data_IF_327749213357
#
_entry.id   IF_327749213357
#
_cell.length_a   1.000
_cell.length_b   1.000
_cell.length_c   1.000
_cell.angle_alpha   90.00
_cell.angle_beta   90.00
_cell.angle_gamma   90.00
#
_symmetry.space_group_name_H-M   'P 1'
#
loop_
_entity.id
_entity.type
_entity.pdbx_description
1 polymer ?
#
# COMPACT_ATOMS: atom_id res chain seq x y z
N UNK A 1 29.53 2.49 18.80
CA UNK A 1 28.26 2.10 18.66
C UNK A 1 27.50 2.98 18.05
N UNK A 2 27.03 2.34 16.63
CA UNK A 2 26.23 3.39 16.18
C UNK A 2 24.93 4.12 16.44
N UNK A 3 25.08 5.08 16.90
CA UNK A 3 23.65 5.83 17.43
C UNK A 3 22.89 5.49 16.73
N UNK A 4 22.06 4.68 16.76
CA UNK A 4 20.42 4.89 16.56
C UNK A 4 19.77 6.11 16.11
N UNK A 5 18.52 6.37 15.44
CA UNK A 5 17.90 7.67 15.42
C UNK A 5 17.51 8.03 17.06
N UNK A 6 17.54 9.44 17.06
CA UNK A 6 16.72 10.06 18.04
C UNK A 6 15.17 9.31 18.85
N UNK A 7 14.68 9.20 17.70
CA UNK A 7 13.28 8.44 17.20
C UNK A 7 12.75 7.28 17.27
N UNK A 8 11.60 6.64 17.76
CA UNK A 8 11.20 5.41 17.57
C UNK A 8 10.01 5.31 16.38
N UNK A 9 10.20 5.78 15.47
CA UNK A 9 9.24 5.96 14.67
C UNK A 9 9.99 6.39 13.17
N UNK A 10 9.06 5.22 12.44
CA UNK A 10 9.78 5.60 10.82
C UNK A 10 8.60 6.11 10.02
N UNK A 11 9.21 6.04 8.63
CA UNK A 11 7.81 6.29 7.63
C UNK A 11 7.82 5.44 6.60
N UNK A 12 6.45 4.98 6.45
CA UNK A 12 6.00 3.94 5.02
C UNK A 12 5.89 4.95 3.94
N UNK A 13 6.28 4.18 2.68
CA UNK A 13 4.95 4.54 1.51
C UNK A 13 4.82 3.19 0.84
N UNK A 14 3.81 3.58 0.28
CA UNK A 14 2.91 2.78 -0.82
C UNK A 14 3.36 2.74 -2.52
N UNK A 15 4.22 2.50 -2.77
CA UNK A 15 4.18 2.73 -4.41
C UNK A 15 4.13 1.82 -5.29
N UNK A 16 3.50 2.46 -6.01
CA UNK A 16 3.26 2.04 -7.60
C UNK A 16 3.63 2.77 -8.71
N UNK A 17 3.89 1.80 -10.38
CA UNK A 17 4.45 2.51 -11.50
C UNK A 17 3.18 2.63 -12.16
N UNK A 18 1.41 1.97 -11.20
CA UNK A 18 0.42 2.19 -12.43
C UNK A 18 0.09 3.57 -11.88
N UNK A 19 -0.62 3.94 -13.11
CA UNK A 19 -1.05 5.35 -12.77
C UNK A 19 -2.45 5.50 -12.51
N UNK A 20 -2.91 6.17 -11.30
CA UNK A 20 -4.00 6.36 -10.75
C UNK A 20 -5.26 6.91 -11.76
N UNK A 21 -6.30 6.03 -12.42
CA UNK A 21 -7.36 7.05 -12.87
C UNK A 21 -8.49 7.55 -12.24
N UNK A 22 -8.78 7.06 -11.13
CA UNK A 22 -9.51 7.67 -10.61
C UNK A 22 -9.82 7.64 -9.36
N UNK A 23 -10.44 8.18 -8.26
CA UNK A 23 -10.71 7.75 -6.93
C UNK A 23 -12.20 7.20 -6.80
N UNK A 24 -12.43 6.19 -5.75
CA UNK A 24 -13.95 5.85 -5.34
C UNK A 24 -13.83 5.64 -3.64
N UNK A 25 -14.85 5.92 -3.13
CA UNK A 25 -14.62 5.87 -1.33
C UNK A 25 -12.82 5.47 -0.87
N UNK A 26 -12.76 6.55 -1.18
CA UNK A 26 -10.35 6.75 -1.10
C UNK A 26 -9.77 5.57 -1.75
N UNK A 27 -10.56 4.63 -2.43
CA UNK A 27 -9.83 3.31 -3.61
C UNK A 27 -9.15 4.26 -4.17
N UNK A 28 -8.17 4.05 -4.55
CA UNK A 28 -7.39 4.88 -5.68
C UNK A 28 -7.27 3.69 -6.69
N UNK A 29 -7.87 3.90 -7.47
CA UNK A 29 -8.02 2.83 -8.72
C UNK A 29 -6.84 3.06 -9.98
N UNK A 30 -6.31 1.96 -9.81
CA UNK A 30 -5.00 2.26 -10.95
C UNK A 30 -5.20 1.16 -12.37
N UNK A 31 -4.79 1.97 -13.63
CA UNK A 31 -4.60 0.67 -14.78
C UNK A 31 -3.71 -0.79 -15.12
N UNK A 32 -4.29 -1.50 -14.66
CA UNK A 32 -3.71 -3.22 -14.71
C UNK A 32 -3.60 -3.46 -16.28
N UNK A 33 -4.63 -2.91 -17.01
CA UNK A 33 -4.38 -3.47 -18.56
C UNK A 33 -6.06 -2.92 -19.01
N UNK A 34 -6.35 -3.16 -20.14
CA UNK A 34 -7.18 -2.68 -20.95
C UNK A 34 -8.92 -2.77 -20.65
N UNK A 35 -8.95 -3.82 -19.35
CA UNK A 35 -10.20 -3.84 -19.15
C UNK A 35 -10.06 -4.11 -17.75
N UNK A 36 -9.24 -3.77 -16.78
CA UNK A 36 -9.04 -3.85 -15.50
C UNK A 36 -8.87 -2.49 -14.77
N UNK A 37 -9.64 -2.09 -13.51
CA UNK A 37 -8.66 -1.27 -12.87
C UNK A 37 -8.58 -2.41 -11.20
N UNK A 38 -7.14 -1.90 -10.74
CA UNK A 38 -7.03 -2.26 -9.30
C UNK A 38 -7.04 -0.83 -8.61
N UNK A 39 -7.20 -1.63 -7.06
CA UNK A 39 -6.98 -0.19 -5.99
C UNK A 39 -7.14 -1.43 -4.93
N UNK A 40 -6.29 -0.91 -4.12
CA UNK A 40 -6.20 -1.45 -2.83
C UNK A 40 -6.36 -0.95 -1.65
N UNK A 41 -6.60 -1.52 -0.05
CA UNK A 41 -6.50 -1.31 1.11
C UNK A 41 -5.65 -2.21 2.17
N UNK A 42 -5.42 -1.64 2.93
CA UNK A 42 -4.94 -2.59 4.20
C UNK A 42 -4.67 -1.59 5.73
N UNK A 43 -4.53 -2.32 6.28
CA UNK A 43 -4.51 -2.08 7.83
C UNK A 43 -2.93 -2.01 8.22
N UNK A 44 -2.48 -1.31 8.96
CA UNK A 44 -1.36 -1.05 9.49
C UNK A 44 -1.44 -1.18 10.85
N UNK A 45 -0.75 -1.93 11.94
CA UNK A 45 -0.87 -2.37 13.38
C UNK A 45 -0.86 -0.73 14.30
N UNK A 46 -0.41 0.19 13.80
CA UNK A 46 -0.51 1.23 14.56
C UNK A 46 -1.21 2.48 13.87
N UNK A 47 -2.13 2.22 12.28
CA UNK A 47 -2.70 3.83 12.06
C UNK A 47 -3.91 2.75 11.76
N UNK A 48 -4.78 4.07 10.94
CA UNK A 48 -6.65 3.57 10.44
C UNK A 48 -5.99 3.12 9.11
N UNK A 49 -6.73 2.54 8.66
CA UNK A 49 -7.18 1.80 6.98
C UNK A 49 -6.48 2.79 6.07
N UNK A 50 -4.96 2.37 5.02
CA UNK A 50 -4.78 2.95 4.58
C UNK A 50 -5.27 2.70 2.76
N UNK A 51 -5.19 3.74 2.33
CA UNK A 51 -5.51 3.69 0.43
C UNK A 51 -4.19 3.79 -0.58
N UNK A 52 -3.50 2.97 -0.92
CA UNK A 52 -2.55 3.27 -0.95
C UNK A 52 -2.78 3.43 -2.86
N UNK A 53 -1.38 4.08 -3.97
CA UNK A 53 -0.56 4.73 -3.38
C UNK A 53 -0.37 5.66 -2.14
N UNK A 54 0.47 5.36 -1.37
CA UNK A 54 0.55 6.86 -0.37
C UNK A 54 2.25 7.24 0.19
N UNK A 55 3.10 8.20 0.29
CA UNK A 55 3.72 8.13 0.39
C UNK A 55 4.60 8.82 1.74
N UNK A 56 5.33 8.85 2.66
CA UNK A 56 6.02 9.24 4.16
C UNK A 56 4.63 9.12 4.83
N UNK A 57 3.62 8.41 5.18
CA UNK A 57 3.19 8.28 6.52
C UNK A 57 3.65 7.77 7.50
N UNK A 58 3.60 8.75 8.24
CA UNK A 58 4.30 8.44 9.66
C UNK A 58 3.88 6.88 10.46
N UNK A 59 4.58 6.01 10.51
CA UNK A 59 4.23 4.82 11.21
C UNK A 59 4.35 5.44 12.88
N UNK A 60 4.31 4.26 13.41
CA UNK A 60 3.85 4.26 14.99
C UNK A 60 5.30 4.33 15.83
N UNK A 61 5.51 4.08 16.69
CA UNK A 61 6.66 3.98 17.52
C UNK A 61 6.97 2.65 17.35
N UNK A 62 8.37 2.10 17.69
CA UNK A 62 8.97 0.93 18.28
C UNK A 62 10.76 1.17 18.13
N UNK A 63 10.39 0.30 20.07
CA UNK A 63 11.38 0.87 20.48
C UNK A 63 13.23 0.53 19.93
N UNK A 64 13.16 -0.73 18.61
CA UNK A 64 14.06 -1.23 18.25
C UNK A 64 14.32 -0.29 17.27
N UNK A 65 13.86 1.23 16.71
CA UNK A 65 14.36 1.80 15.43
C UNK A 65 15.32 2.99 15.91
N UNK A 66 15.03 3.57 17.52
CA UNK A 66 16.27 3.90 17.70
C UNK A 66 17.45 2.97 18.11
N UNK A 67 17.10 1.61 18.72
CA UNK A 67 18.51 1.30 19.01
C UNK A 67 19.02 0.62 17.55
N UNK A 68 18.66 0.64 16.42
CA UNK A 68 19.01 -0.10 14.92
C UNK A 68 18.92 -1.79 15.09
N UNK A 69 18.06 -2.10 15.18
CA UNK A 69 17.81 -3.31 15.81
C UNK A 69 16.43 -3.59 14.46
N UNK A 70 15.99 -4.83 14.35
CA UNK A 70 14.93 -5.47 13.41
C UNK A 70 13.52 -5.41 14.34
N UNK A 71 12.88 -4.77 13.62
CA UNK A 71 11.37 -3.86 13.97
C UNK A 71 10.34 -4.47 13.08
N UNK A 72 9.18 -4.86 13.29
CA UNK A 72 7.98 -5.83 12.36
C UNK A 72 7.52 -4.58 11.64
N UNK A 73 7.29 -5.52 10.33
CA UNK A 73 6.34 -4.54 9.38
C UNK A 73 4.73 -5.63 9.29
N UNK A 74 3.76 -4.89 9.74
CA UNK A 74 2.64 -5.89 10.40
C UNK A 74 1.36 -4.99 9.32
N UNK A 75 1.35 -5.07 8.10
CA UNK A 75 0.18 -5.22 7.19
C UNK A 75 -0.73 -5.98 7.48
N UNK A 76 -2.06 -5.42 7.29
CA UNK A 76 -2.86 -6.49 7.70
C UNK A 76 -4.16 -6.53 6.85
N UNK A 77 -4.98 -7.13 6.70
CA UNK A 77 -6.07 -6.90 6.11
C UNK A 77 -5.96 -6.38 4.71
N UNK A 78 -5.66 -7.10 4.05
CA UNK A 78 -5.41 -6.45 2.56
C UNK A 78 -6.49 -7.03 1.68
N UNK A 79 -7.45 -5.47 1.60
CA UNK A 79 -8.54 -5.66 0.79
C UNK A 79 -8.00 -5.23 -0.72
N UNK A 80 -8.18 -5.94 -2.05
CA UNK A 80 -8.53 -5.59 -3.08
C UNK A 80 -9.44 -5.70 -3.58
N UNK A 81 -9.91 -4.75 -4.73
CA UNK A 81 -10.97 -4.84 -5.83
C UNK A 81 -10.36 -4.38 -7.22
N UNK A 82 -11.66 -4.87 -7.71
CA UNK A 82 -11.41 -4.95 -9.39
C UNK A 82 -12.75 -4.52 -9.67
N UNK A 83 -12.48 -3.57 -10.48
CA UNK A 83 -13.25 -2.38 -11.58
C UNK A 83 -13.48 -2.72 -13.19
N UNK A 84 -14.28 -3.42 -13.81
CA UNK A 84 -14.25 -3.92 -15.18
C UNK A 84 -15.08 -2.71 -15.55
N UNK A 85 -14.04 -2.35 -16.96
CA UNK A 85 -14.12 -1.12 -17.46
C UNK A 85 -14.38 -1.41 -18.95
N UNK A 86 -14.02 -2.56 -19.01
CA UNK A 86 -14.61 -2.42 -20.38
C UNK A 86 -14.54 -4.05 -20.20
N UNK A 87 -16.01 -4.90 -20.81
CA UNK A 87 -16.71 -6.01 -21.23
C UNK A 87 -15.55 -6.55 -22.00
N UNK A 88 -15.39 -8.15 -21.87
CA UNK A 88 -14.60 -8.85 -21.79
C UNK A 88 -15.48 -10.37 -21.80
N UNK A 89 -15.13 -11.35 -23.17
CA UNK A 89 -15.45 -13.13 -23.14
C UNK A 89 -14.36 -13.42 -22.72
N UNK A 90 -14.76 -14.76 -21.57
CA UNK A 90 -13.88 -16.02 -21.44
C UNK A 90 -13.32 -15.34 -20.43
N UNK A 91 -11.96 -14.57 -20.26
CA UNK A 91 -10.63 -14.56 -19.37
C UNK A 91 -10.08 -13.77 -19.92
N UNK A 92 -9.55 -12.58 -18.80
CA UNK A 92 -8.30 -11.70 -18.69
C UNK A 92 -7.40 -11.95 -17.82
N UNK A 93 -6.26 -11.78 -18.24
CA UNK A 93 -5.18 -12.08 -17.30
C UNK A 93 -4.00 -10.96 -16.96
N UNK A 94 -4.30 -11.13 -15.59
CA UNK A 94 -3.43 -9.99 -14.99
C UNK A 94 -1.88 -10.29 -14.85
N UNK A 95 -1.09 -9.70 -15.73
CA UNK A 95 0.23 -10.27 -15.74
C UNK A 95 1.15 -9.73 -14.20
N UNK A 96 1.58 -10.96 -13.84
CA UNK A 96 2.77 -10.88 -12.91
C UNK A 96 3.11 -9.68 -12.76
N UNK A 97 3.90 -9.50 -13.98
CA UNK A 97 4.98 -7.86 -14.09
C UNK A 97 4.48 -7.95 -16.03
#
# INVERSE_FOLDING_TARGET
>A
MSTGTLVNYTYRSYVTNFIVQETIDNYKYMQLNDYLLGAMSLVDSVMDIQFPPQNYIRMGTDPNVSQNLPFGVMDSRLIFRLKVIRPFINMVEIPDR
#
